data_IF_815219218779
#
_entry.id   IF_815219218779
#
_cell.length_a   1.000
_cell.length_b   1.000
_cell.length_c   1.000
_cell.angle_alpha   90.00
_cell.angle_beta   90.00
_cell.angle_gamma   90.00
#
_symmetry.space_group_name_H-M   'P 1'
#
loop_
_entity.id
_entity.type
_entity.pdbx_description
1 polymer ?
#
# COMPACT_ATOMS: atom_id res chain seq x y z
N UNK A 1 -32.02 -3.95 2.12
CA UNK A 1 -30.93 -4.93 2.64
C UNK A 1 -30.22 -3.85 3.93
N UNK A 2 -29.83 -4.36 5.29
CA UNK A 2 -29.30 -3.35 6.20
C UNK A 2 -27.72 -4.46 5.95
N UNK A 3 -26.75 -3.44 5.87
CA UNK A 3 -25.14 -3.37 5.21
C UNK A 3 -24.57 -2.90 7.20
N UNK A 4 -23.36 -3.65 7.12
CA UNK A 4 -23.06 -3.29 8.22
C UNK A 4 -21.03 -3.50 7.92
N UNK A 5 -20.76 -2.01 7.93
CA UNK A 5 -19.69 -1.69 7.33
C UNK A 5 -18.32 -1.29 8.79
N UNK A 6 -17.45 -1.93 8.67
CA UNK A 6 -16.46 -2.36 9.79
C UNK A 6 -15.70 -1.74 9.53
N UNK A 7 -14.91 -0.92 8.13
CA UNK A 7 -13.92 -0.36 7.98
C UNK A 7 -13.62 0.78 8.65
N UNK A 8 -12.28 1.64 8.75
CA UNK A 8 -12.64 2.86 9.33
C UNK A 8 -13.21 3.53 8.31
N UNK A 9 -13.74 5.14 8.77
CA UNK A 9 -14.78 5.59 8.07
C UNK A 9 -14.24 5.93 6.79
N UNK A 10 -13.23 6.92 6.73
CA UNK A 10 -12.22 7.32 6.14
C UNK A 10 -11.91 6.62 4.14
N UNK A 11 -12.21 5.48 4.95
CA UNK A 11 -11.73 3.95 3.72
C UNK A 11 -13.28 3.69 3.41
N UNK A 12 -14.41 4.29 3.90
CA UNK A 12 -15.59 3.51 3.71
C UNK A 12 -16.71 4.72 3.09
N UNK A 13 -16.66 6.00 3.06
CA UNK A 13 -17.17 7.41 3.15
C UNK A 13 -17.85 6.81 1.30
N UNK A 14 -17.07 6.40 0.82
CA UNK A 14 -17.33 6.07 -0.50
C UNK A 14 -18.54 5.09 -1.04
N UNK A 15 -18.38 4.48 -0.31
CA UNK A 15 -19.39 2.98 -0.32
C UNK A 15 -19.96 3.05 0.43
N UNK A 16 -20.05 4.03 1.62
CA UNK A 16 -21.45 4.30 2.53
C UNK A 16 -22.29 5.12 1.64
N UNK A 17 -21.67 6.05 0.65
CA UNK A 17 -22.86 6.80 -0.15
C UNK A 17 -23.15 5.90 -1.42
N UNK A 18 -22.79 5.07 -2.14
CA UNK A 18 -23.36 4.35 -3.12
C UNK A 18 -24.52 3.32 -2.02
N UNK A 19 -24.35 2.45 -1.28
CA UNK A 19 -24.73 1.77 -1.00
C UNK A 19 -26.37 2.99 -0.66
N UNK A 20 -26.02 3.97 0.21
CA UNK A 20 -27.66 4.41 0.52
C UNK A 20 -28.15 4.89 -0.86
N UNK A 21 -27.67 5.68 -1.89
CA UNK A 21 -28.33 5.54 -2.64
C UNK A 21 -29.10 4.75 -3.48
N UNK A 22 -28.59 3.31 -3.48
CA UNK A 22 -29.21 2.46 -3.90
C UNK A 22 -30.12 1.58 -2.81
N UNK A 23 -30.79 2.85 -1.73
CA UNK A 23 -31.34 2.28 -0.52
C UNK A 23 -31.36 1.02 0.12
N UNK A 24 -30.07 0.83 0.61
CA UNK A 24 -29.52 0.05 1.17
C UNK A 24 -29.11 0.76 2.73
N UNK A 25 -30.03 0.30 3.84
CA UNK A 25 -29.53 0.46 5.35
C UNK A 25 -28.31 0.22 5.66
N UNK A 26 -27.19 1.56 5.92
CA UNK A 26 -26.13 0.99 6.33
C UNK A 26 -26.00 1.69 8.12
N UNK A 27 -25.38 0.75 8.59
CA UNK A 27 -24.95 1.02 9.80
C UNK A 27 -23.02 1.30 9.34
N UNK A 28 -22.55 2.05 10.15
CA UNK A 28 -21.09 2.03 10.02
C UNK A 28 -20.26 1.69 11.50
N UNK A 29 -19.72 0.46 11.40
CA UNK A 29 -19.52 0.28 13.14
C UNK A 29 -17.89 -0.02 12.67
N UNK A 30 -17.23 0.29 13.06
CA UNK A 30 -15.96 0.79 12.33
C UNK A 30 -14.88 -0.16 14.22
N UNK A 31 -14.16 -1.39 13.93
CA UNK A 31 -13.82 -2.27 14.17
C UNK A 31 -12.12 -2.34 14.13
N UNK A 32 -11.95 -1.25 13.35
CA UNK A 32 -10.20 -1.17 13.29
C UNK A 32 -10.09 0.24 13.16
N UNK A 33 -9.11 0.22 14.03
CA UNK A 33 -8.29 1.98 14.34
C UNK A 33 -7.24 1.68 14.08
N UNK A 34 -6.21 2.10 12.91
CA UNK A 34 -5.04 2.62 12.63
C UNK A 34 -4.42 3.85 12.79
N UNK A 35 -3.40 3.52 13.29
CA UNK A 35 -2.47 4.40 14.15
C UNK A 35 -0.99 4.67 13.45
N UNK A 36 -0.31 6.02 13.07
CA UNK A 36 0.81 5.90 12.90
C UNK A 36 1.83 4.68 13.83
N UNK A 37 3.02 4.19 13.43
CA UNK A 37 3.76 3.80 14.22
C UNK A 37 4.71 4.73 14.08
N UNK A 38 5.87 5.11 14.91
CA UNK A 38 6.79 6.02 15.46
C UNK A 38 8.07 5.50 14.30
N UNK A 39 8.20 5.93 13.01
CA UNK A 39 9.33 5.26 11.94
C UNK A 39 10.65 5.86 12.61
N UNK A 40 12.02 4.65 12.37
CA UNK A 40 12.80 5.22 12.51
C UNK A 40 13.72 6.22 11.42
N UNK A 41 14.33 7.41 11.49
CA UNK A 41 14.83 8.19 10.60
C UNK A 41 15.01 7.53 9.07
N UNK A 42 14.28 7.17 8.08
CA UNK A 42 14.59 6.14 7.44
C UNK A 42 15.31 7.28 6.45
N UNK A 43 16.54 6.61 5.36
CA UNK A 43 17.13 7.52 4.56
C UNK A 43 16.66 6.52 3.13
N UNK A 44 15.77 7.68 2.34
CA UNK A 44 15.17 7.03 1.23
C UNK A 44 15.71 7.11 0.32
N UNK A 45 17.07 7.69 0.19
CA UNK A 45 17.60 7.55 -0.87
C UNK A 45 18.50 5.99 -0.87
N UNK A 46 18.86 5.66 -0.03
CA UNK A 46 19.27 4.03 -0.15
C UNK A 46 18.52 3.33 -1.25
N UNK A 47 16.96 3.19 -1.27
CA UNK A 47 15.73 2.58 -1.87
C UNK A 47 16.07 3.19 -3.47
N UNK A 48 15.85 2.24 -3.67
CA UNK A 48 15.24 2.06 -5.82
C UNK A 48 13.72 2.47 -5.98
N UNK A 49 12.95 1.32 -5.17
CA UNK A 49 11.49 1.28 -5.23
C UNK A 49 10.90 1.30 -3.36
N UNK A 50 9.71 1.02 -3.64
CA UNK A 50 8.96 1.37 -2.56
C UNK A 50 7.66 -0.09 -2.59
N UNK A 51 7.70 -0.66 -1.64
CA UNK A 51 6.11 -1.35 -1.88
C UNK A 51 5.04 -0.84 -0.85
N UNK A 52 3.44 -1.26 -1.36
CA UNK A 52 2.81 -0.30 -0.59
C UNK A 52 1.48 -1.63 -0.87
N UNK A 53 1.48 -2.28 0.58
CA UNK A 53 0.17 -3.35 0.56
C UNK A 53 -1.48 -2.57 0.91
N UNK A 54 -1.27 -1.28 0.74
CA UNK A 54 -1.88 -0.74 1.47
C UNK A 54 -1.80 1.29 1.48
N UNK A 55 -3.43 1.46 0.74
CA UNK A 55 -3.16 2.67 0.71
C UNK A 55 -3.44 3.76 2.19
N UNK A 56 -3.14 3.11 3.71
CA UNK A 56 -3.03 3.68 5.16
C UNK A 56 -1.72 3.71 4.80
N UNK A 57 -0.83 2.86 4.30
CA UNK A 57 0.73 3.18 4.63
C UNK A 57 1.26 3.99 4.09
N UNK A 58 0.62 4.66 2.79
CA UNK A 58 1.35 6.18 2.51
C UNK A 58 0.70 7.13 2.91
N UNK A 59 -0.75 6.84 3.68
CA UNK A 59 -1.12 7.86 4.24
C UNK A 59 0.01 8.39 6.36
N UNK A 60 0.10 7.57 6.29
CA UNK A 60 0.88 7.45 7.42
C UNK A 60 2.52 7.60 7.24
N UNK A 61 2.87 7.63 6.19
CA UNK A 61 4.58 7.68 5.64
C UNK A 61 4.98 9.29 5.67
N UNK A 62 5.88 9.26 5.94
CA UNK A 62 6.32 10.67 5.87
C UNK A 62 6.92 10.85 3.86
N UNK A 63 5.94 11.54 3.16
CA UNK A 63 6.47 11.54 2.31
C UNK A 63 7.30 12.90 1.43
N UNK A 64 7.21 13.69 2.44
CA UNK A 64 8.10 14.87 2.18
C UNK A 64 9.38 15.08 1.57
N UNK A 65 9.71 13.89 1.96
CA UNK A 65 11.98 13.33 1.66
C UNK A 65 11.58 12.27 0.94
N UNK A 66 11.00 11.98 0.55
CA UNK A 66 10.74 10.60 -0.72
C UNK A 66 10.45 11.36 -2.04
N UNK A 67 11.64 10.50 -3.62
CA UNK A 67 11.89 11.45 -4.41
C UNK A 67 10.61 10.74 -4.81
N UNK A 68 9.95 11.84 -5.59
CA UNK A 68 8.28 11.52 -6.08
C UNK A 68 8.50 10.39 -7.57
N UNK A 69 9.74 10.65 -8.03
CA UNK A 69 9.91 9.50 -9.61
C UNK A 69 10.61 7.65 -8.93
N UNK A 70 10.49 8.04 -7.59
CA UNK A 70 10.77 6.44 -7.35
C UNK A 70 9.77 5.18 -7.53
N UNK A 71 9.72 3.90 -7.69
CA UNK A 71 8.93 3.21 -8.40
C UNK A 71 7.97 3.11 -7.18
N UNK A 72 6.25 2.89 -7.41
CA UNK A 72 5.76 2.84 -5.82
C UNK A 72 4.90 1.63 -6.78
N UNK A 73 5.56 0.05 -6.40
CA UNK A 73 4.79 -1.02 -6.20
C UNK A 73 3.19 -1.38 -5.60
N UNK A 74 2.58 -1.04 -6.14
CA UNK A 74 1.33 -1.05 -5.37
C UNK A 74 0.08 -2.36 -5.55
N UNK A 75 -0.21 -3.18 -4.38
CA UNK A 75 -1.15 -4.64 -4.42
C UNK A 75 -2.31 -4.31 -5.62
N UNK A 76 -3.14 -3.05 -4.93
CA UNK A 76 -4.47 -2.58 -5.81
C UNK A 76 -4.14 -0.98 -6.11
N UNK A 77 -5.78 -0.96 -6.90
CA UNK A 77 -5.65 0.59 -7.74
C UNK A 77 -5.86 1.35 -7.13
N UNK A 78 -6.78 1.31 -5.66
CA UNK A 78 -7.01 1.90 -4.50
C UNK A 78 -5.53 2.62 -4.06
N UNK A 79 -4.60 2.01 -3.39
CA UNK A 79 -3.34 2.05 -3.76
C UNK A 79 -2.17 2.94 -4.26
N UNK A 80 -2.87 2.60 -5.81
CA UNK A 80 -1.76 3.40 -6.63
C UNK A 80 -2.43 4.20 -6.79
N UNK A 81 -3.65 4.78 -6.79
CA UNK A 81 -4.96 5.91 -6.82
C UNK A 81 -3.67 6.88 -5.70
N UNK A 82 -4.22 6.49 -4.85
CA UNK A 82 -3.40 6.85 -3.60
C UNK A 82 -1.94 7.50 -3.75
N UNK A 83 -1.23 6.91 -3.91
CA UNK A 83 0.32 6.72 -4.20
C UNK A 83 0.08 8.16 -5.19
N UNK A 84 -0.45 8.45 -6.00
CA UNK A 84 -0.26 9.25 -6.95
C UNK A 84 -0.66 10.32 -6.96
N UNK A 85 -1.53 10.14 -5.68
CA UNK A 85 -2.19 11.65 -5.14
C UNK A 85 -1.22 12.34 -4.12
N UNK A 86 -0.06 11.41 -3.95
CA UNK A 86 0.65 11.74 -3.02
C UNK A 86 1.95 12.28 -3.93
N UNK A 87 1.80 12.50 -4.95
CA UNK A 87 2.39 12.99 -6.14
C UNK A 87 3.64 11.34 -6.45
N UNK A 88 3.56 10.54 -6.45
CA UNK A 88 4.41 9.24 -6.91
C UNK A 88 4.02 8.94 -8.11
N UNK A 89 4.19 9.43 -9.10
CA UNK A 89 4.03 9.28 -10.72
C UNK A 89 4.27 7.98 -11.40
N UNK A 90 5.14 7.27 -10.48
CA UNK A 90 5.75 5.90 -11.18
C UNK A 90 5.13 4.72 -10.18
N UNK A 91 3.46 4.87 -9.85
CA UNK A 91 3.12 3.94 -9.57
C UNK A 91 2.32 3.04 -9.96
N UNK A 92 2.56 1.46 -9.82
CA UNK A 92 1.92 0.73 -10.63
C UNK A 92 1.10 -0.29 -9.98
N UNK A 93 -0.10 -0.75 -10.10
CA UNK A 93 -1.06 -1.77 -9.45
C UNK A 93 -0.83 -3.40 -10.20
N UNK A 94 -0.78 -4.13 -9.03
CA UNK A 94 -0.84 -5.38 -9.56
C UNK A 94 -2.32 -5.75 -9.71
N UNK A 95 -3.43 -4.92 -9.39
CA UNK A 95 -4.98 -5.32 -9.87
C UNK A 95 -5.30 -5.99 -8.60
N UNK A 96 -4.86 -5.93 -6.98
CA UNK A 96 -5.41 -6.68 -5.96
C UNK A 96 -5.12 -7.92 -5.04
N UNK A 97 -3.90 -8.48 -5.93
CA UNK A 97 -3.36 -9.96 -5.49
C UNK A 97 -2.13 -9.49 -5.22
N UNK A 98 -1.14 -10.14 -3.91
CA UNK A 98 0.08 -10.04 -3.40
C UNK A 98 1.17 -11.20 -4.28
N UNK A 99 0.48 -12.02 -4.92
CA UNK A 99 1.41 -13.18 -6.10
C UNK A 99 1.42 -12.42 -7.58
N UNK A 100 0.28 -11.80 -7.50
CA UNK A 100 1.12 -10.40 -9.18
C UNK A 100 1.58 -9.51 -8.59
N UNK A 101 1.62 -9.07 -7.24
CA UNK A 101 2.74 -8.06 -7.54
C UNK A 101 4.23 -8.33 -7.27
N UNK A 102 4.06 -9.40 -6.54
CA UNK A 102 5.31 -10.29 -6.94
C UNK A 102 6.33 -10.64 -7.71
N UNK A 103 5.11 -11.27 -8.91
CA UNK A 103 5.62 -11.25 -10.19
C UNK A 103 5.48 -9.60 -10.52
N UNK A 104 4.98 -8.86 -10.65
CA UNK A 104 5.02 -7.33 -11.25
C UNK A 104 6.84 -7.42 -10.91
N UNK A 105 6.69 -7.16 -9.23
CA UNK A 105 8.04 -6.37 -9.30
C UNK A 105 9.50 -7.45 -9.76
N UNK A 106 9.22 -8.62 -9.96
CA UNK A 106 10.20 -9.32 -10.41
C UNK A 106 10.80 -9.51 -11.84
N UNK A 107 9.26 -8.64 -12.93
CA UNK A 107 9.64 -8.46 -13.99
C UNK A 107 10.06 -7.15 -14.17
N UNK A 108 10.22 -6.04 -13.05
CA UNK A 108 10.18 -4.93 -13.63
C UNK A 108 11.24 -4.44 -12.74
N UNK A 109 11.49 -4.98 -11.73
CA UNK A 109 12.83 -4.17 -11.02
C UNK A 109 14.12 -5.17 -11.11
N UNK A 110 14.92 -3.57 -11.74
CA UNK A 110 16.69 -4.83 -11.81
C UNK A 110 16.87 -4.12 -10.56
N UNK A 111 17.23 -5.53 -9.79
CA UNK A 111 17.53 -5.90 -8.80
C UNK A 111 18.93 -5.31 -8.35
N UNK A 112 19.78 -4.83 -9.39
CA UNK A 112 20.75 -5.12 -9.63
C UNK A 112 21.45 -3.03 -9.14
N UNK A 113 20.00 -2.30 -9.71
CA UNK A 113 19.78 -1.05 -8.98
C UNK A 113 19.89 -0.43 -7.46
N UNK A 114 19.28 -1.51 -6.23
CA UNK A 114 19.79 -1.26 -5.13
C UNK A 114 18.52 -1.99 -4.33
N UNK A 115 18.26 -1.47 -3.35
CA UNK A 115 16.87 -2.60 -2.75
C UNK A 115 15.58 -1.73 -2.75
N UNK A 116 14.16 -2.64 -2.73
CA UNK A 116 13.39 -2.05 -2.17
C UNK A 116 12.72 -1.70 -0.57
N UNK A 117 12.56 -0.75 0.04
CA UNK A 117 11.38 -0.56 1.12
C UNK A 117 9.83 -0.68 0.67
N UNK A 118 9.84 -2.10 1.87
CA UNK A 118 8.52 -2.51 1.84
C UNK A 118 7.67 -1.65 3.20
N UNK A 119 6.97 -1.04 3.23
CA UNK A 119 5.82 -0.60 3.67
C UNK A 119 4.71 -1.17 4.26
N UNK A 120 4.78 -1.22 5.46
CA UNK A 120 3.44 -2.75 5.91
C UNK A 120 3.47 -2.10 7.36
N UNK A 121 2.64 -3.01 7.79
CA UNK A 121 1.62 -2.98 9.33
C UNK A 121 2.69 -3.64 10.14
N UNK A 122 2.31 -3.18 11.04
CA UNK A 122 3.36 -4.64 12.61
C UNK A 122 3.01 -5.36 11.84
N UNK A 123 1.84 -6.32 11.33
CA UNK A 123 1.64 -7.88 11.35
C UNK A 123 2.12 -7.81 9.46
N UNK A 124 3.10 -8.30 9.44
CA UNK A 124 3.40 -8.81 7.93
C UNK A 124 2.81 -9.60 7.72
N UNK A 125 2.26 -9.85 6.71
CA UNK A 125 2.35 -10.69 5.28
C UNK A 125 3.61 -11.61 4.90
N UNK A 126 4.46 -12.56 5.57
CA UNK A 126 5.63 -13.28 5.80
C UNK A 126 5.82 -13.80 4.57
N UNK A 127 4.46 -13.93 3.28
CA UNK A 127 4.55 -14.39 2.18
C UNK A 127 5.39 -13.57 1.46
N UNK A 128 5.45 -12.69 0.64
CA UNK A 128 5.65 -11.66 0.36
C UNK A 128 7.20 -11.07 0.43
N UNK A 129 7.62 -11.13 1.68
CA UNK A 129 9.05 -10.88 2.06
C UNK A 129 9.67 -12.31 1.81
N UNK A 130 9.44 -12.98 2.01
CA UNK A 130 10.28 -14.29 1.44
C UNK A 130 9.98 -14.78 0.23
N UNK A 131 9.66 -14.88 -0.10
CA UNK A 131 9.04 -14.76 -2.14
C UNK A 131 10.05 -13.85 -2.48
N UNK A 132 10.22 -12.90 -2.33
CA UNK A 132 11.29 -11.56 -2.99
C UNK A 132 12.57 -11.75 -2.79
N UNK A 133 13.06 -12.41 -1.45
CA UNK A 133 14.09 -12.75 -1.06
C UNK A 133 14.69 -14.00 -1.48
N UNK A 134 14.04 -14.56 -1.82
CA UNK A 134 14.16 -16.18 -2.66
C UNK A 134 14.46 -15.44 -4.13
N UNK A 135 14.16 -14.51 -4.92
CA UNK A 135 14.61 -14.24 -5.65
C UNK A 135 15.96 -13.08 -5.65
N UNK A 136 16.23 -12.90 -5.07
CA UNK A 136 17.49 -12.22 -4.62
C UNK A 136 17.70 -10.65 -4.59
N UNK A 137 15.87 -10.19 -4.33
CA UNK A 137 15.61 -9.08 -4.20
C UNK A 137 15.71 -8.35 -3.02
N UNK A 138 16.73 -7.10 -2.54
CA UNK A 138 16.46 -7.19 -1.09
C UNK A 138 15.69 -6.07 -0.92
N UNK A 139 15.10 -6.45 0.44
CA UNK A 139 13.86 -5.92 1.37
C UNK A 139 14.59 -5.07 2.77
N UNK A 140 13.85 -4.20 2.76
CA UNK A 140 13.99 -3.51 4.21
C UNK A 140 12.69 -3.27 4.64
N UNK A 141 11.93 -3.42 5.56
CA UNK A 141 10.98 -3.13 6.39
C UNK A 141 10.89 -2.06 7.55
#
# INVERSE_FOLDING_TARGET
>A
MHIIITRPIEDSLELIRNLSFKNHVVTHLPLINIKKISNKNINFHNYKGIIFTSANAIKFLDTENIPKNIHCFCVGEATEKKAKDFGFYNAISAGGNVDVLIELIIRTFDKNLGRLLYVSSEFISKELDLELKKKAILLTE
#
